data_IF_636696248630
#
_entry.id   IF_636696248630
#
_cell.length_a   1.000
_cell.length_b   1.000
_cell.length_c   1.000
_cell.angle_alpha   90.00
_cell.angle_beta   90.00
_cell.angle_gamma   90.00
#
_symmetry.space_group_name_H-M   'P 1'
#
loop_
_entity.id
_entity.type
_entity.pdbx_description
1 polymer ?
#
# COMPACT_ATOMS: atom_id res chain seq x y z
N UNK A 1 22.38 -18.96 -7.55
CA UNK A 1 21.09 -18.34 -8.23
C UNK A 1 21.39 -16.86 -7.80
N UNK A 2 22.59 -16.97 -6.16
CA UNK A 2 22.51 -15.83 -5.60
C UNK A 2 23.02 -14.25 -6.37
N UNK A 3 24.11 -14.69 -7.38
CA UNK A 3 24.27 -13.37 -7.87
C UNK A 3 23.13 -12.63 -8.80
N UNK A 4 22.45 -13.25 -9.37
CA UNK A 4 21.34 -12.99 -10.25
C UNK A 4 20.20 -12.37 -9.35
N UNK A 5 19.98 -13.05 -7.97
CA UNK A 5 19.17 -12.00 -7.15
C UNK A 5 19.53 -10.77 -6.40
N UNK A 6 20.83 -10.88 -6.02
CA UNK A 6 21.58 -10.00 -5.84
C UNK A 6 21.57 -8.99 -6.90
N UNK A 7 21.75 -8.87 -8.19
CA UNK A 7 21.57 -7.71 -8.84
C UNK A 7 19.93 -7.50 -9.62
N UNK A 8 19.69 -8.55 -9.21
CA UNK A 8 17.55 -8.28 -9.28
C UNK A 8 17.36 -6.85 -8.16
N UNK A 9 17.59 -7.52 -6.72
CA UNK A 9 17.76 -6.50 -6.10
C UNK A 9 18.02 -5.03 -5.88
N UNK A 10 19.45 -4.59 -6.88
CA UNK A 10 20.22 -3.63 -7.05
C UNK A 10 19.09 -3.29 -8.35
N UNK A 11 18.67 -3.83 -9.35
CA UNK A 11 18.10 -3.49 -10.34
C UNK A 11 16.68 -2.36 -9.71
N UNK A 12 16.14 -3.13 -8.70
CA UNK A 12 14.73 -2.84 -8.27
C UNK A 12 15.00 -1.44 -7.57
N UNK A 13 15.84 -1.38 -6.65
CA UNK A 13 16.15 0.08 -5.81
C UNK A 13 16.54 1.16 -7.17
N UNK A 14 17.27 0.63 -8.22
CA UNK A 14 17.92 2.07 -9.14
C UNK A 14 16.54 2.14 -9.25
N UNK A 15 15.27 1.38 -10.13
CA UNK A 15 14.03 2.14 -9.94
C UNK A 15 13.35 2.77 -9.21
N UNK A 16 13.43 2.86 -7.93
CA UNK A 16 12.97 3.22 -6.97
C UNK A 16 12.81 5.01 -7.47
N UNK A 17 11.46 5.46 -6.93
CA UNK A 17 11.87 7.00 -7.49
C UNK A 17 11.83 7.93 -6.09
N UNK A 18 13.65 8.12 -6.72
CA UNK A 18 14.13 8.94 -5.22
C UNK A 18 14.97 9.91 -6.56
N UNK A 19 16.31 10.38 -5.21
CA UNK A 19 17.58 11.64 -5.70
C UNK A 19 18.01 10.74 -7.26
N UNK A 20 17.90 10.17 -7.59
CA UNK A 20 17.89 9.33 -8.92
C UNK A 20 17.14 10.18 -9.92
N UNK A 21 16.12 10.54 -9.91
CA UNK A 21 15.51 10.81 -10.80
C UNK A 21 15.36 12.10 -10.03
N UNK A 22 16.23 12.69 -9.84
CA UNK A 22 16.18 14.56 -9.39
C UNK A 22 15.08 14.78 -8.57
N UNK A 23 14.35 13.66 -7.43
CA UNK A 23 13.43 13.95 -6.56
C UNK A 23 13.89 14.31 -4.98
N UNK A 24 13.29 14.90 -4.55
CA UNK A 24 13.67 15.55 -3.31
C UNK A 24 12.82 14.65 -2.94
N UNK A 25 12.82 14.29 -0.89
CA UNK A 25 11.66 13.59 0.31
C UNK A 25 10.08 14.55 -0.25
N UNK A 26 10.13 15.33 -0.35
CA UNK A 26 9.14 16.20 -0.35
C UNK A 26 8.11 16.24 -1.22
N UNK A 27 9.17 15.35 -2.71
CA UNK A 27 7.80 15.03 -3.83
C UNK A 27 7.08 13.99 -3.21
N UNK A 28 5.57 13.85 -3.65
CA UNK A 28 4.68 13.19 -3.09
C UNK A 28 4.87 11.87 -3.56
N UNK A 29 5.60 11.90 -4.92
CA UNK A 29 6.04 10.02 -5.64
C UNK A 29 7.43 10.07 -4.76
N UNK A 30 8.20 10.62 -4.24
CA UNK A 30 9.59 10.24 -3.61
C UNK A 30 9.08 8.64 -2.88
N UNK A 31 9.82 8.06 -3.07
CA UNK A 31 10.35 6.54 -2.42
C UNK A 31 9.22 5.54 -3.35
N UNK A 32 8.17 5.99 -4.23
CA UNK A 32 7.21 4.96 -4.93
C UNK A 32 8.41 3.90 -5.96
N UNK A 33 7.28 2.97 -6.75
CA UNK A 33 7.31 2.42 -7.78
C UNK A 33 6.75 2.68 -8.31
N UNK A 34 6.82 2.41 -10.59
CA UNK A 34 5.90 2.55 -10.84
C UNK A 34 6.40 2.02 -12.65
N UNK A 35 5.42 1.91 -13.46
CA UNK A 35 5.99 1.39 -14.73
C UNK A 35 6.95 1.36 -15.74
N UNK A 36 8.28 1.96 -14.93
CA UNK A 36 9.46 2.43 -15.31
C UNK A 36 9.75 4.21 -15.46
N UNK A 37 10.72 4.92 -15.76
CA UNK A 37 11.16 6.42 -15.45
C UNK A 37 10.29 7.14 -15.91
N UNK A 38 8.79 7.02 -17.24
CA UNK A 38 8.13 7.64 -18.00
C UNK A 38 6.62 8.21 -17.36
N UNK A 39 6.19 7.55 -15.99
CA UNK A 39 4.99 7.69 -15.60
C UNK A 39 4.60 8.65 -14.05
N UNK A 40 5.00 7.82 -13.11
CA UNK A 40 4.71 7.97 -11.93
C UNK A 40 4.70 6.96 -10.91
N UNK A 41 5.39 6.91 -9.99
CA UNK A 41 5.12 5.87 -8.74
C UNK A 41 3.24 5.71 -8.42
N UNK A 42 3.14 4.33 -7.81
CA UNK A 42 1.18 4.22 -7.63
C UNK A 42 2.01 2.85 -6.72
N UNK A 43 1.24 2.73 -5.58
CA UNK A 43 0.92 1.60 -4.61
C UNK A 43 0.72 0.43 -4.74
N UNK A 44 0.69 0.17 -6.48
CA UNK A 44 0.08 -1.02 -6.60
C UNK A 44 1.40 -1.85 -6.95
N UNK A 45 2.54 -0.80 -7.89
CA UNK A 45 3.73 -1.13 -8.29
C UNK A 45 4.92 -1.17 -6.72
N UNK A 46 4.59 -0.43 -6.00
CA UNK A 46 5.32 -0.34 -4.72
C UNK A 46 5.27 -1.58 -3.88
N UNK A 47 4.09 -1.79 -4.00
CA UNK A 47 3.69 -3.01 -2.88
C UNK A 47 4.43 -4.28 -3.40
N UNK A 48 4.73 -4.72 -4.84
CA UNK A 48 4.86 -5.76 -5.46
C UNK A 48 6.92 -5.52 -5.67
N UNK A 49 7.53 -4.33 -5.86
CA UNK A 49 8.46 -4.02 -5.46
C UNK A 49 8.79 -4.51 -3.91
N UNK A 50 8.07 -4.32 -2.89
CA UNK A 50 8.73 -4.27 -1.38
C UNK A 50 8.94 -5.98 -1.09
N UNK A 51 7.50 -6.26 -1.70
CA UNK A 51 7.24 -7.81 -1.60
C UNK A 51 8.54 -8.92 -2.33
N UNK A 52 9.01 -8.49 -3.76
CA UNK A 52 10.36 -8.82 -3.93
C UNK A 52 11.58 -8.52 -3.29
N UNK A 53 11.33 -7.14 -3.09
CA UNK A 53 13.03 -6.89 -2.35
C UNK A 53 12.85 -7.59 -0.96
N UNK A 54 11.80 -7.62 -0.05
CA UNK A 54 11.28 -8.91 1.24
C UNK A 54 12.15 -10.08 1.07
N UNK A 55 11.29 -11.07 -0.20
CA UNK A 55 11.53 -12.19 -1.10
C UNK A 55 13.07 -13.01 -1.15
N UNK A 56 13.83 -11.71 -1.95
CA UNK A 56 15.34 -11.59 -2.28
C UNK A 56 16.22 -11.42 -0.56
N UNK A 57 15.51 -11.66 0.64
CA UNK A 57 16.09 -10.80 1.64
C UNK A 57 17.07 -9.70 1.65
N UNK A 58 16.33 -8.78 1.32
CA UNK A 58 16.85 -7.36 1.74
C UNK A 58 16.45 -7.08 3.10
N UNK A 59 17.06 -6.32 3.86
CA UNK A 59 16.98 -6.11 4.85
C UNK A 59 15.97 -5.16 5.46
N UNK A 60 14.92 -4.83 6.15
CA UNK A 60 14.18 -3.91 6.58
C UNK A 60 15.01 -2.37 7.05
N UNK A 61 16.43 -2.90 7.50
CA UNK A 61 17.22 -1.64 7.51
C UNK A 61 17.50 -1.00 6.50
N UNK A 62 17.56 -1.67 5.28
CA UNK A 62 17.78 -0.80 4.12
C UNK A 62 16.87 0.54 3.38
N UNK A 63 17.50 1.08 3.45
CA UNK A 63 17.16 2.52 3.08
C UNK A 63 15.98 2.37 2.09
N UNK A 64 16.17 1.53 1.19
CA UNK A 64 14.80 1.45 0.28
C UNK A 64 13.35 1.38 0.40
N UNK A 65 13.75 0.49 1.93
CA UNK A 65 12.40 0.47 2.86
C UNK A 65 12.11 2.03 3.44
N UNK A 66 12.58 2.41 3.74
CA UNK A 66 12.79 3.96 4.73
C UNK A 66 12.10 4.70 3.08
N UNK A 67 12.17 5.35 2.29
CA UNK A 67 11.99 5.95 1.12
C UNK A 67 10.36 5.00 0.60
N UNK A 68 10.09 3.91 0.73
CA UNK A 68 8.98 3.09 0.49
C UNK A 68 7.92 3.67 1.30
N UNK A 69 8.53 3.68 2.39
CA UNK A 69 7.32 3.90 3.50
C UNK A 69 7.14 5.32 3.90
N UNK A 70 8.07 5.93 3.43
CA UNK A 70 7.51 7.66 2.72
C UNK A 70 6.55 7.58 2.07
N UNK A 71 6.86 7.12 0.86
CA UNK A 71 5.37 6.84 -0.45
C UNK A 71 4.08 6.31 0.35
N UNK A 72 4.17 4.80 0.82
CA UNK A 72 3.03 4.24 1.37
C UNK A 72 2.10 4.93 2.08
N UNK A 73 3.11 5.68 3.25
CA UNK A 73 2.09 6.69 4.24
C UNK A 73 1.37 7.76 3.56
N UNK A 74 2.46 8.10 2.65
CA UNK A 74 1.48 9.53 1.77
C UNK A 74 0.56 9.20 0.79
N UNK A 75 -0.12 7.55 0.47
CA UNK A 75 -0.76 6.96 -0.01
C UNK A 75 -2.14 6.51 0.96
N UNK A 76 -2.08 7.00 2.45
CA UNK A 76 -3.27 6.32 3.22
C UNK A 76 -3.67 7.83 3.78
N UNK A 77 -5.44 7.73 3.77
CA UNK A 77 -6.04 8.57 3.97
C UNK A 77 -5.95 8.72 5.69
N UNK A 78 -4.63 9.18 6.01
CA UNK A 78 -4.70 9.18 7.51
C UNK A 78 -3.89 10.45 7.42
N UNK A 79 -4.16 11.61 8.30
CA UNK A 79 -3.32 12.70 8.89
C UNK A 79 -2.27 12.39 9.73
N UNK A 80 -0.84 12.45 9.71
CA UNK A 80 0.29 12.12 10.56
C UNK A 80 1.15 12.63 10.06
N UNK A 81 2.71 13.00 10.90
CA UNK A 81 3.72 13.81 10.30
C UNK A 81 4.07 13.05 8.85
N UNK A 82 4.10 11.65 9.20
CA UNK A 82 4.33 10.78 7.61
C UNK A 82 3.65 11.07 6.66
N UNK A 83 2.28 11.39 6.39
CA UNK A 83 1.76 12.07 5.21
C UNK A 83 1.30 13.69 4.63
N UNK A 84 2.19 14.33 4.41
CA UNK A 84 2.06 15.76 3.76
C UNK A 84 1.61 16.15 2.67
N UNK A 85 0.79 15.23 2.15
CA UNK A 85 0.03 15.40 1.11
C UNK A 85 -1.31 16.39 1.42
N UNK A 86 -1.77 17.43 0.46
CA UNK A 86 -3.00 18.21 0.23
C UNK A 86 -4.46 17.32 0.90
N UNK A 87 -4.13 15.47 0.98
CA UNK A 87 -5.54 14.75 0.53
C UNK A 87 -5.47 13.72 2.02
N UNK A 88 -3.78 14.44 2.99
CA UNK A 88 -4.01 13.15 4.18
C UNK A 88 -5.54 13.17 5.06
N UNK A 89 -5.79 14.49 5.18
CA UNK A 89 -7.17 14.92 6.27
C UNK A 89 -8.46 15.50 5.45
N UNK A 90 -8.79 14.56 4.12
CA UNK A 90 -9.79 15.42 3.24
C UNK A 90 -10.85 14.30 3.51
N UNK A 91 -10.25 12.90 3.60
CA UNK A 91 -11.00 11.49 3.91
C UNK A 91 -11.03 10.69 5.21
N UNK A 92 -9.63 10.78 5.67
CA UNK A 92 -9.17 10.90 7.13
C UNK A 92 -9.60 8.99 7.91
N UNK A 93 -10.27 8.10 6.89
CA UNK A 93 -10.74 6.93 7.14
C UNK A 93 -9.64 5.73 7.54
N UNK A 94 -8.81 6.09 7.48
CA UNK A 94 -7.71 4.92 7.50
C UNK A 94 -7.15 4.24 6.87
N UNK A 95 -8.00 4.34 5.32
CA UNK A 95 -7.69 3.51 4.01
C UNK A 95 -6.87 4.15 3.02
N UNK A 96 -6.76 3.36 2.04
CA UNK A 96 -5.45 4.14 0.74
C UNK A 96 -5.73 4.25 -0.37
N UNK A 97 -5.31 4.81 -1.11
CA UNK A 97 -6.07 5.65 -2.65
C UNK A 97 -4.62 4.71 -3.28
N UNK A 98 -4.55 5.52 -4.62
CA UNK A 98 -3.90 4.50 -5.38
C UNK A 98 -2.12 5.42 -5.64
N UNK A 99 -2.38 6.81 -6.04
CA UNK A 99 -1.21 7.48 -5.77
C UNK A 99 -1.38 9.26 -5.04
N UNK A 100 -0.56 9.66 -4.54
CA UNK A 100 -0.07 11.22 -4.26
C UNK A 100 0.50 11.33 -5.35
N UNK A 101 0.65 10.93 -6.37
CA UNK A 101 2.19 11.29 -7.48
C UNK A 101 1.21 12.34 -8.65
N UNK A 102 1.59 12.83 -9.09
CA UNK A 102 1.42 13.91 -10.30
C UNK A 102 -0.37 14.35 -10.12
N UNK A 103 -0.24 15.19 -8.97
CA UNK A 103 -1.29 15.65 -8.69
C UNK A 103 -2.38 14.57 -8.22
N UNK A 104 -2.43 12.99 -7.80
CA UNK A 104 -2.76 12.35 -7.08
C UNK A 104 -4.13 11.62 -7.85
N UNK A 105 -4.54 10.29 -7.37
CA UNK A 105 -5.66 9.66 -8.13
C UNK A 105 -5.87 8.43 -7.20
N UNK A 106 -7.48 8.43 -7.19
CA UNK A 106 -8.21 6.95 -6.76
C UNK A 106 -9.16 6.49 -7.81
N UNK A 107 -8.99 5.07 -7.68
CA UNK A 107 -10.21 4.76 -8.77
C UNK A 107 -11.14 4.54 -8.42
N UNK A 108 -11.61 4.56 -7.13
CA UNK A 108 -12.74 5.06 -6.42
C UNK A 108 -13.13 6.35 -6.31
N UNK A 109 -12.87 7.07 -7.04
CA UNK A 109 -13.17 8.86 -7.46
C UNK A 109 -12.52 9.31 -6.26
N UNK A 110 -13.19 10.62 -6.51
CA UNK A 110 -12.90 11.69 -5.41
C UNK A 110 -14.18 12.32 -4.22
N UNK A 111 -13.83 12.29 -3.45
CA UNK A 111 -15.12 13.09 -2.54
C UNK A 111 -15.14 14.41 -3.25
N UNK A 112 -16.61 15.13 -2.32
CA UNK A 112 -16.84 16.56 -3.23
C UNK A 112 -16.32 17.69 -2.43
N UNK A 113 -15.26 17.05 -1.11
CA UNK A 113 -14.02 17.82 -0.69
C UNK A 113 -12.65 17.43 -1.26
N UNK A 114 -12.69 17.23 -2.30
CA UNK A 114 -11.07 16.93 -3.41
C UNK A 114 -10.45 15.85 -2.72
N UNK A 115 -10.93 15.32 -1.43
CA UNK A 115 -10.12 13.83 -0.77
C UNK A 115 -10.01 12.34 -1.64
N UNK A 116 -9.44 12.17 -2.25
CA UNK A 116 -9.40 10.73 -3.20
C UNK A 116 -9.94 9.71 -1.74
N UNK A 117 -10.47 8.92 -2.64
CA UNK A 117 -11.41 7.66 -2.24
C UNK A 117 -10.28 6.65 -1.64
N UNK A 118 -10.76 6.02 -0.29
CA UNK A 118 -10.20 4.29 0.34
C UNK A 118 -10.90 3.64 -0.81
N UNK A 119 -9.93 2.41 -1.24
CA UNK A 119 -10.70 1.19 -1.69
C UNK A 119 -9.81 -0.08 -1.19
N UNK A 120 -10.25 -1.17 -0.74
CA UNK A 120 -10.00 -2.36 -0.28
C UNK A 120 -8.54 -3.21 -1.32
N UNK A 121 -8.58 -3.05 -2.58
CA UNK A 121 -7.27 -3.51 -2.97
C UNK A 121 -6.28 -2.62 -2.73
N UNK A 122 -6.00 -1.34 -2.33
CA UNK A 122 -5.37 -0.54 -2.24
C UNK A 122 -4.96 -0.30 -0.78
N UNK A 123 -6.11 -0.51 0.28
CA UNK A 123 -6.25 -1.06 1.64
C UNK A 123 -5.06 -2.04 2.27
N UNK A 124 -5.26 -3.30 1.61
CA UNK A 124 -4.90 -4.20 1.57
C UNK A 124 -3.23 -4.31 1.27
N UNK A 125 -3.25 -3.30 0.35
CA UNK A 125 -1.92 -3.05 -0.28
C UNK A 125 -0.83 -2.52 0.26
N UNK A 126 -1.25 -1.21 0.99
CA UNK A 126 -0.57 -0.67 1.79
C UNK A 126 -0.28 -1.48 3.41
N UNK A 127 -1.51 -1.92 3.79
CA UNK A 127 -1.51 -3.08 4.78
C UNK A 127 0.30 -3.94 4.34
N UNK A 128 0.18 -4.71 3.39
CA UNK A 128 0.85 -5.56 2.96
C UNK A 128 2.33 -4.82 2.83
N UNK A 129 2.14 -3.73 2.49
CA UNK A 129 3.53 -2.87 2.10
C UNK A 129 4.19 -2.44 3.37
N UNK A 130 3.62 -2.28 4.89
CA UNK A 130 3.91 -1.75 6.11
C UNK A 130 4.27 -3.11 6.74
N UNK A 131 3.88 -4.10 6.58
CA UNK A 131 4.47 -5.39 7.15
C UNK A 131 5.64 -6.13 6.26
N UNK A 132 5.80 -5.69 5.25
CA UNK A 132 6.85 -5.89 4.21
C UNK A 132 8.26 -5.38 4.67
N UNK A 133 7.79 -3.94 5.10
CA UNK A 133 8.85 -3.28 5.92
C UNK A 133 9.53 -3.03 7.04
N UNK A 134 8.72 -4.15 7.68
CA UNK A 134 9.01 -4.28 9.37
C UNK A 134 7.89 -3.36 9.97
N UNK A 135 7.34 -2.59 9.82
CA UNK A 135 6.49 -2.14 10.86
C UNK A 135 5.66 -2.88 12.08
N UNK A 136 5.63 -2.33 12.97
CA UNK A 136 5.21 -2.98 14.67
C UNK A 136 3.69 -2.97 13.97
N UNK A 137 2.90 -3.80 14.74
CA UNK A 137 1.74 -4.07 14.31
C UNK A 137 0.61 -2.68 15.37
N UNK A 138 1.56 -2.48 16.30
CA UNK A 138 0.82 -1.27 17.00
C UNK A 138 0.78 0.20 16.32
N UNK A 139 1.57 0.63 15.05
CA UNK A 139 1.95 1.64 14.86
C UNK A 139 0.26 1.87 14.49
N UNK A 140 -0.10 3.24 14.95
CA UNK A 140 -1.21 3.75 13.57
C UNK A 140 -1.87 3.65 12.71
N UNK A 141 -0.60 3.74 12.21
CA UNK A 141 -1.50 3.66 10.47
C UNK A 141 -1.45 1.89 10.12
N UNK A 142 -0.92 1.37 10.75
CA UNK A 142 -1.71 -0.43 10.64
C UNK A 142 -2.74 -0.47 11.31
N UNK A 143 -3.39 -0.12 12.46
CA UNK A 143 -4.30 -0.40 13.12
C UNK A 143 -5.22 0.43 12.45
N UNK A 144 -5.10 1.48 11.66
CA UNK A 144 -5.89 2.02 10.70
C UNK A 144 -6.27 1.50 9.87
N UNK A 145 -5.25 0.81 9.20
CA UNK A 145 -5.53 0.34 7.64
C UNK A 145 -6.43 -0.82 8.43
N UNK A 146 -6.02 -1.69 9.45
CA UNK A 146 -7.00 -2.93 9.55
C UNK A 146 -8.08 -2.69 10.43
N UNK A 147 -8.27 -1.62 10.36
CA UNK A 147 -9.75 -1.05 11.03
C UNK A 147 -10.94 -0.64 10.53
N UNK A 148 -10.13 -0.21 8.61
CA UNK A 148 -11.09 0.06 7.88
C UNK A 148 -11.81 -1.36 6.81
N UNK A 149 -10.26 -1.97 6.77
CA UNK A 149 -10.43 -3.37 6.61
C UNK A 149 -11.42 -4.49 7.22
N UNK A 150 -11.65 -3.71 8.46
CA UNK A 150 -12.68 -4.45 8.99
C UNK A 150 -14.41 -4.17 8.99
N UNK A 151 -13.89 -2.76 8.85
CA UNK A 151 -15.74 -2.14 8.39
C UNK A 151 -15.99 -2.38 7.07
N UNK A 152 -14.78 -2.97 5.95
CA UNK A 152 -15.18 -3.47 4.81
C UNK A 152 -14.65 -4.72 3.78
N UNK A 153 -14.87 -5.41 5.66
CA UNK A 153 -14.78 -6.80 4.73
C UNK A 153 -15.96 -7.51 3.66
N UNK A 154 -15.06 -8.28 2.58
CA UNK A 154 -16.33 -8.80 1.72
C UNK A 154 -15.24 -9.67 0.83
N UNK A 155 -15.79 -10.46 0.47
CA UNK A 155 -15.28 -11.77 -0.60
C UNK A 155 -15.90 -11.60 -1.90
N UNK A 156 -17.31 -11.35 -1.97
CA UNK A 156 -18.22 -10.88 -3.17
C UNK A 156 -17.61 -9.55 -3.90
N UNK A 157 -16.90 -8.90 -3.45
CA UNK A 157 -16.91 -7.54 -4.41
C UNK A 157 -15.42 -6.94 -3.62
N UNK A 158 -14.68 -5.67 -4.51
CA UNK A 158 -13.52 -4.73 -4.23
C UNK A 158 -14.38 -3.65 -3.53
N UNK A 159 -14.61 -4.15 -1.99
CA UNK A 159 -14.84 -2.26 -1.36
C UNK A 159 -14.72 -1.36 -1.96
N UNK A 160 -15.37 -0.04 -1.99
CA UNK A 160 -15.27 1.23 -3.51
C UNK A 160 -15.63 1.06 -4.95
N UNK A 161 -15.25 -0.23 -4.73
CA UNK A 161 -15.04 -0.38 -6.44
C UNK A 161 -15.94 -1.34 -7.03
N UNK A 162 -16.25 -1.79 -6.09
CA UNK A 162 -17.53 -3.21 -6.90
C UNK A 162 -16.99 -4.17 -7.01
N UNK A 163 -17.24 -4.53 -8.45
CA UNK A 163 -17.06 -5.81 -9.08
C UNK A 163 -15.22 -5.09 -10.26
N UNK A 164 -14.95 -4.11 -9.95
CA UNK A 164 -14.21 -3.50 -10.56
C UNK A 164 -12.24 -4.33 -10.07
N UNK A 165 -11.26 -4.73 -10.72
CA UNK A 165 -10.24 -5.28 -10.40
C UNK A 165 -10.87 -6.33 -9.58
N UNK A 166 -11.37 -7.33 -9.13
CA UNK A 166 -11.74 -8.44 -8.08
C UNK A 166 -10.87 -9.35 -7.74
N UNK A 167 -10.20 -9.80 -9.14
CA UNK A 167 -9.42 -10.92 -8.92
C UNK A 167 -8.05 -10.56 -8.66
N UNK A 168 -7.53 -8.89 -8.56
CA UNK A 168 -6.62 -8.36 -8.38
C UNK A 168 -6.75 -8.15 -6.27
N UNK A 169 -7.83 -7.76 -6.21
CA UNK A 169 -8.26 -7.81 -5.08
C UNK A 169 -8.21 -8.86 -4.18
N UNK A 170 -8.72 -9.85 -4.85
CA UNK A 170 -8.46 -11.11 -3.98
C UNK A 170 -6.92 -11.68 -3.97
N UNK A 171 -6.42 -11.59 -5.00
CA UNK A 171 -5.01 -11.86 -4.91
C UNK A 171 -3.96 -10.80 -3.99
N UNK A 172 -4.27 -9.44 -3.79
CA UNK A 172 -3.73 -8.87 -2.21
C UNK A 172 -4.20 -8.99 -1.36
N UNK A 173 -5.80 -9.49 -1.02
CA UNK A 173 -6.09 -9.59 0.29
C UNK A 173 -5.82 -10.90 0.75
N UNK A 174 -6.06 -12.35 -0.15
CA UNK A 174 -4.98 -13.32 0.42
C UNK A 174 -3.49 -13.23 0.50
N UNK A 175 -3.11 -12.58 0.17
CA UNK A 175 -1.51 -12.34 0.37
C UNK A 175 -1.33 -11.73 1.64
N UNK A 176 -2.09 -10.53 1.96
CA UNK A 176 -2.30 -9.54 2.88
C UNK A 176 -2.30 -10.61 4.04
N UNK A 177 -3.35 -11.32 4.15
CA UNK A 177 -3.90 -12.15 5.08
C UNK A 177 -3.42 -13.55 5.72
N UNK A 178 -2.41 -13.84 4.64
CA UNK A 178 -1.48 -15.15 4.98
C UNK A 178 -0.48 -14.97 5.43
N UNK A 179 0.38 -13.26 5.15
CA UNK A 179 1.17 -12.92 6.01
C UNK A 179 1.11 -12.42 7.42
N UNK A 180 0.17 -12.05 8.25
CA UNK A 180 -0.52 -11.89 9.01
C UNK A 180 -0.95 -12.85 9.82
N UNK A 181 -0.70 -14.02 9.22
CA UNK A 181 -1.27 -15.36 9.93
C UNK A 181 -2.66 -15.72 9.91
N UNK A 182 -3.64 -14.89 9.76
CA UNK A 182 -5.18 -14.51 9.91
C UNK A 182 -5.89 -16.21 9.37
N UNK A 183 -6.19 -17.10 9.99
CA UNK A 183 -6.95 -18.00 9.69
C UNK A 183 -8.50 -17.72 9.68
N UNK A 184 -9.09 -16.71 10.09
CA UNK A 184 -10.45 -16.12 9.93
C UNK A 184 -10.26 -14.45 10.61
N UNK A 185 -11.11 -13.98 9.43
CA UNK A 185 -11.01 -12.47 9.74
C UNK A 185 -12.43 -11.90 10.38
N UNK A 186 -12.29 -11.11 11.59
CA UNK A 186 -13.60 -10.47 12.14
C UNK A 186 -13.78 -9.20 11.25
N UNK A 187 -15.17 -9.45 11.00
CA UNK A 187 -15.92 -7.62 10.30
C UNK A 187 -16.12 -6.88 11.93
N UNK A 188 -16.80 -5.76 10.97
CA UNK A 188 -17.08 -4.49 12.21
C UNK A 188 -18.18 -5.37 13.27
N UNK A 189 -18.89 -6.08 12.88
CA UNK A 189 -20.18 -6.68 13.27
C UNK A 189 -19.76 -8.06 14.63
N UNK A 190 -18.41 -8.26 14.25
CA UNK A 190 -18.46 -9.01 14.96
C UNK A 190 -18.41 -10.61 14.62
N UNK A 191 -18.69 -10.46 13.44
CA UNK A 191 -18.65 -12.12 12.75
C UNK A 191 -17.77 -12.57 12.16
N UNK A 192 -17.19 -13.93 12.57
CA UNK A 192 -16.00 -14.35 12.17
C UNK A 192 -15.78 -15.08 10.73
N UNK A 193 -15.05 -14.33 10.11
CA UNK A 193 -15.05 -15.34 8.59
C UNK A 193 -13.97 -16.51 8.02
N UNK A 194 -14.11 -17.33 7.68
CA UNK A 194 -13.22 -18.29 7.29
C UNK A 194 -12.73 -17.96 5.62
N UNK A 195 -11.96 -16.99 5.63
CA UNK A 195 -12.07 -15.76 4.12
C UNK A 195 -11.53 -16.73 3.03
N UNK A 196 -11.01 -18.13 3.48
CA UNK A 196 -10.49 -19.09 2.58
C UNK A 196 -11.23 -20.06 1.86
N UNK A 197 -12.66 -20.18 2.71
CA UNK A 197 -13.34 -21.03 2.47
C UNK A 197 -14.66 -20.72 1.78
N UNK A 198 -14.65 -19.28 2.00
CA UNK A 198 -16.04 -18.20 1.63
C UNK A 198 -15.52 -17.61 -0.32
#
# INVERSE_FOLDING_TARGET
YDQLISGAKDFLKELQWDEGEQLSESDPGYGGSGYGSHSRPDLSNTQFMLEALHKAGLSVDDPAYQKALLFVSRTQNLKSPHNTTPFADRVNDGGFYYTPAAGGSSQAGETEAGGLRSYASMTYAGLKSFIYAGMSKEDPRVLAAQEWLKKHYSVTENPGLGQQGLFYYYQVFAKTNAILGLEKVTDDKGNLHDWRAE
#
